data_IF_579540547469
#
_entry.id   IF_579540547469
#
_cell.length_a   1.000
_cell.length_b   1.000
_cell.length_c   1.000
_cell.angle_alpha   90.00
_cell.angle_beta   90.00
_cell.angle_gamma   90.00
#
_symmetry.space_group_name_H-M   'P 1'
#
loop_
_entity.id
_entity.type
_entity.pdbx_description
1 polymer ?
#
# COMPACT_ATOMS: atom_id res chain seq x y z
N UNK A 1 -5.32 -5.62 12.66
CA UNK A 1 -6.77 -5.62 13.00
C UNK A 1 -7.90 -5.02 12.29
N UNK A 2 -8.87 -5.66 12.62
CA UNK A 2 -10.27 -5.06 12.27
C UNK A 2 -10.43 -3.03 13.01
N UNK A 3 -9.94 -3.65 14.13
CA UNK A 3 -10.15 -1.97 14.56
C UNK A 3 -9.37 -1.17 14.13
N UNK A 4 -8.47 -1.34 13.90
CA UNK A 4 -7.17 -0.64 13.51
C UNK A 4 -7.22 0.05 11.89
N UNK A 5 -8.07 -1.18 11.21
CA UNK A 5 -8.44 -0.64 9.53
C UNK A 5 -9.46 0.04 9.94
N UNK A 6 -10.86 0.11 10.80
CA UNK A 6 -11.92 0.72 10.93
C UNK A 6 -11.21 2.24 11.01
N UNK A 7 -10.69 2.38 12.41
CA UNK A 7 -9.21 3.72 13.02
C UNK A 7 -8.76 4.06 11.71
N UNK A 8 -8.20 3.77 10.69
CA UNK A 8 -7.75 4.57 9.53
C UNK A 8 -8.73 4.84 8.55
N UNK A 9 -9.84 3.69 8.61
CA UNK A 9 -10.70 4.29 7.12
C UNK A 9 -11.20 5.70 7.37
N UNK A 10 -11.81 5.74 8.47
CA UNK A 10 -12.28 6.83 9.12
C UNK A 10 -11.50 8.16 9.46
N UNK A 11 -10.32 8.39 9.30
CA UNK A 11 -9.66 9.36 9.03
C UNK A 11 -9.93 10.11 7.81
N UNK A 12 -10.02 11.79 8.31
CA UNK A 12 -10.24 12.58 7.24
C UNK A 12 -9.46 12.76 5.86
N UNK A 13 -9.57 12.22 4.37
CA UNK A 13 -9.20 12.55 3.59
C UNK A 13 -8.55 10.97 3.22
N UNK A 14 -9.21 10.28 3.61
CA UNK A 14 -8.32 8.91 3.41
C UNK A 14 -10.12 8.33 2.10
N UNK A 15 -9.62 7.50 0.91
CA UNK A 15 -10.32 7.53 0.38
C UNK A 15 -10.73 6.00 0.35
N UNK A 16 -9.81 5.28 0.74
CA UNK A 16 -9.78 3.55 0.81
C UNK A 16 -8.50 2.89 1.41
N UNK A 17 -8.46 1.34 1.58
CA UNK A 17 -7.54 0.70 1.83
C UNK A 17 -7.49 -0.90 1.68
N UNK A 18 -6.29 -1.09 1.37
CA UNK A 18 -6.23 -2.41 0.47
C UNK A 18 -5.25 -3.25 1.19
N UNK A 19 -5.55 -4.28 1.50
CA UNK A 19 -4.35 -4.92 2.72
C UNK A 19 -4.25 -6.46 1.40
N UNK A 20 -3.28 -6.51 0.96
CA UNK A 20 -2.70 -7.95 0.72
C UNK A 20 -1.46 -8.82 1.33
N UNK A 21 -1.35 -9.71 0.52
CA UNK A 21 -0.37 -10.44 1.02
C UNK A 21 1.04 -9.82 0.41
N UNK A 22 1.65 -9.60 0.84
CA UNK A 22 3.14 -9.67 0.51
C UNK A 22 3.73 -9.98 -0.80
N UNK A 23 3.82 -11.09 -0.81
CA UNK A 23 4.60 -12.21 -1.75
C UNK A 23 3.59 -12.47 -2.82
N UNK A 24 2.54 -12.62 -3.24
CA UNK A 24 1.75 -13.46 -4.26
C UNK A 24 0.85 -11.47 -4.31
N UNK A 25 1.04 -10.89 -3.93
CA UNK A 25 0.03 -10.14 -4.06
C UNK A 25 -2.04 -10.43 -3.59
N UNK A 26 -1.80 -11.78 -2.97
CA UNK A 26 -3.30 -11.60 -3.11
C UNK A 26 -3.52 -10.71 -2.03
N UNK A 27 -5.03 -10.24 -2.49
CA UNK A 27 -5.79 -9.21 -1.85
C UNK A 27 -6.68 -10.15 -0.48
N UNK A 28 -6.69 -9.41 1.04
CA UNK A 28 -6.99 -9.94 1.60
C UNK A 28 -8.35 -9.34 2.37
N UNK A 29 -8.04 -8.10 1.93
CA UNK A 29 -9.01 -6.83 2.16
C UNK A 29 -9.25 -5.72 1.08
N UNK A 30 -10.58 -4.81 0.92
CA UNK A 30 -10.02 -3.82 0.18
C UNK A 30 -11.28 -3.65 0.39
N UNK A 31 -11.38 -1.89 0.92
CA UNK A 31 -13.48 -1.00 0.30
C UNK A 31 -13.64 -0.31 -0.34
N UNK A 32 -12.31 -0.69 -1.50
CA UNK A 32 -12.55 -0.32 -3.01
C UNK A 32 -13.50 -1.15 -3.97
N UNK A 33 -13.88 -1.10 -5.22
CA UNK A 33 -14.64 -1.69 -5.82
C UNK A 33 -13.93 -2.83 -6.31
N UNK A 34 -14.15 -4.24 -6.63
CA UNK A 34 -13.10 -4.89 -6.81
C UNK A 34 -12.40 -4.67 -8.44
N UNK A 35 -13.00 -4.08 -9.15
CA UNK A 35 -12.14 -3.25 -10.34
C UNK A 35 -11.38 -2.63 -9.94
N UNK A 36 -11.14 -1.78 -9.45
CA UNK A 36 -10.45 -0.34 -8.45
C UNK A 36 -9.50 -1.04 -7.75
N UNK A 37 -9.88 -2.47 -7.13
CA UNK A 37 -8.73 -3.00 -6.33
C UNK A 37 -7.81 -3.61 -7.04
N UNK A 38 -8.78 -4.54 -8.27
CA UNK A 38 -7.24 -4.90 -8.88
C UNK A 38 -6.53 -4.03 -9.83
N UNK A 39 -7.00 -3.09 -10.28
CA UNK A 39 -6.10 -2.09 -10.74
C UNK A 39 -5.05 -1.48 -10.03
N UNK A 40 -5.53 -1.15 -8.70
CA UNK A 40 -4.26 -0.40 -7.99
C UNK A 40 -3.21 -1.79 -7.60
N UNK A 41 -3.17 -2.95 -6.98
CA UNK A 41 -3.25 -4.07 -6.46
C UNK A 41 -2.21 -4.43 -7.74
N UNK A 42 -2.72 -4.45 -9.31
CA UNK A 42 -1.46 -4.84 -10.21
C UNK A 42 -0.60 -3.82 -10.48
N UNK A 43 -0.85 -2.89 -10.06
CA UNK A 43 0.52 -2.05 -10.51
C UNK A 43 1.27 -1.64 -9.53
N UNK A 44 0.65 -1.38 -8.03
CA UNK A 44 1.05 -1.17 -6.47
C UNK A 44 2.20 -2.63 -6.55
N UNK A 45 1.91 -3.75 -6.17
CA UNK A 45 2.49 -5.43 -6.17
C UNK A 45 3.68 -5.18 -6.95
N UNK A 46 3.34 -4.95 -8.13
CA UNK A 46 4.68 -4.74 -8.79
C UNK A 46 5.74 -4.00 -9.01
N UNK A 47 5.19 -2.20 -8.35
CA UNK A 47 6.28 -1.74 -7.64
C UNK A 47 6.48 -1.80 -6.82
N UNK A 48 6.10 -2.27 -5.64
CA UNK A 48 6.99 -3.14 -3.79
C UNK A 48 8.20 -3.79 -4.56
N UNK A 49 7.75 -4.81 -5.15
CA UNK A 49 8.62 -5.81 -5.23
C UNK A 49 9.91 -5.20 -5.77
N UNK A 50 9.81 -3.95 -6.90
CA UNK A 50 10.72 -3.60 -7.78
C UNK A 50 11.50 -2.78 -6.76
N UNK A 51 10.78 -1.99 -5.99
CA UNK A 51 11.58 -1.20 -4.97
C UNK A 51 12.13 -1.84 -3.49
N UNK A 52 11.27 -3.23 -3.08
CA UNK A 52 12.64 -3.95 -2.07
C UNK A 52 13.37 -4.10 -2.56
N UNK A 53 13.86 -5.05 -4.52
CA UNK A 53 14.45 -4.80 -4.99
C UNK A 53 16.14 -4.46 -4.85
N UNK A 54 15.73 -2.85 -5.43
CA UNK A 54 16.27 -1.85 -5.64
C UNK A 54 16.98 -0.81 -4.25
N UNK A 55 16.15 -1.50 -2.70
CA UNK A 55 16.82 -1.07 -1.31
C UNK A 55 17.96 -1.97 -1.43
N UNK A 56 17.48 -2.93 -1.23
CA UNK A 56 18.22 -4.50 -1.38
C UNK A 56 19.63 -4.63 -2.41
N UNK A 57 19.94 -3.65 -3.59
CA UNK A 57 20.82 -3.91 -4.26
C UNK A 57 21.80 -2.48 -3.85
N UNK A 58 21.24 -1.89 -3.81
CA UNK A 58 21.87 -0.32 -2.98
C UNK A 58 22.84 -0.83 -1.32
N UNK A 59 22.27 -1.59 -0.62
CA UNK A 59 22.65 -2.10 0.57
C UNK A 59 21.83 -3.33 1.22
N UNK A 60 22.61 -4.53 1.18
CA UNK A 60 21.97 -5.83 1.25
C UNK A 60 21.78 -5.87 2.84
N UNK A 61 22.20 -5.07 3.58
CA UNK A 61 21.70 -5.34 5.20
C UNK A 61 20.93 -4.22 4.97
N UNK A 62 20.21 -3.71 4.07
CA UNK A 62 18.78 -2.86 4.18
C UNK A 62 17.46 -3.45 4.29
N UNK A 63 16.09 -2.66 4.58
CA UNK A 63 15.26 -3.55 3.91
C UNK A 63 14.22 -2.01 3.36
N UNK A 64 13.96 -2.15 2.52
CA UNK A 64 12.11 -1.46 2.88
C UNK A 64 11.09 -1.26 3.77
N UNK A 65 10.92 -0.17 4.18
CA UNK A 65 9.69 -0.19 5.26
C UNK A 65 8.45 0.60 5.38
N UNK A 66 8.91 1.26 4.31
CA UNK A 66 7.98 2.39 3.89
C UNK A 66 7.68 2.97 2.41
N UNK A 67 6.78 3.05 1.80
CA UNK A 67 6.92 4.03 0.82
C UNK A 67 5.63 5.02 0.71
N UNK A 68 6.06 5.72 0.37
CA UNK A 68 4.95 7.50 0.13
C UNK A 68 4.97 8.16 -1.46
N UNK A 69 4.15 8.01 -1.94
CA UNK A 69 3.66 8.69 -3.76
C UNK A 69 3.07 9.63 -3.13
N UNK A 70 2.96 10.80 -3.82
CA UNK A 70 2.24 12.09 -3.79
C UNK A 70 2.04 12.21 -5.06
N UNK A 71 0.89 12.46 -5.61
CA UNK A 71 0.77 13.22 -7.31
C UNK A 71 0.37 14.61 -6.53
N UNK A 72 -0.13 14.81 -7.95
CA UNK A 72 -1.23 16.53 -7.41
C UNK A 72 -2.67 15.53 -7.10
N UNK A 73 -3.47 14.83 -7.16
CA UNK A 73 -4.72 14.69 -6.49
C UNK A 73 -4.56 13.63 -5.63
N UNK A 74 -3.65 12.63 -5.34
CA UNK A 74 -3.38 11.59 -4.70
C UNK A 74 -2.25 11.52 -3.68
N UNK A 75 -2.14 10.47 -2.90
CA UNK A 75 -1.18 9.99 -2.18
C UNK A 75 -1.42 8.65 -1.19
N UNK A 76 -0.17 8.24 -2.00
CA UNK A 76 -0.44 6.53 -1.59
C UNK A 76 0.72 6.31 -0.84
N UNK A 77 -0.08 5.79 0.44
CA UNK A 77 0.84 5.38 1.89
C UNK A 77 0.80 3.74 1.04
N UNK A 78 2.29 2.95 1.40
CA UNK A 78 2.58 1.55 0.95
C UNK A 78 3.85 1.11 2.47
N UNK A 79 2.75 0.26 3.33
CA UNK A 79 3.47 -0.12 4.57
C UNK A 79 3.60 -1.60 4.57
N UNK A 80 4.76 -2.45 3.26
CA UNK A 80 4.95 -3.54 3.53
C UNK A 80 5.52 -4.06 4.59
N UNK A 81 4.99 -5.34 5.07
CA UNK A 81 5.30 -5.82 6.37
C UNK A 81 5.29 -7.62 5.75
N UNK A 82 6.33 -8.71 6.38
CA UNK A 82 6.71 -9.38 6.08
C UNK A 82 5.86 -10.41 5.42
N UNK A 83 4.13 -10.51 5.84
CA UNK A 83 3.15 -11.50 5.59
C UNK A 83 1.73 -10.35 4.87
N UNK A 84 1.92 -9.06 5.46
CA UNK A 84 0.59 -8.44 4.44
C UNK A 84 1.06 -6.90 4.41
N UNK A 85 0.45 -6.32 3.22
CA UNK A 85 1.55 -4.62 2.96
C UNK A 85 -0.05 -4.30 2.74
N UNK A 86 0.12 -2.96 3.58
CA UNK A 86 -1.10 -2.25 3.64
C UNK A 86 -0.64 -0.98 2.84
N UNK A 87 -2.03 -0.78 1.78
CA UNK A 87 -2.06 0.09 1.09
C UNK A 87 -2.70 1.30 1.56
N UNK A 88 -2.47 2.48 1.73
CA UNK A 88 -3.76 3.31 1.85
C UNK A 88 -3.53 4.33 0.76
N UNK A 89 -4.52 5.13 0.12
CA UNK A 89 -5.24 5.62 -0.75
C UNK A 89 -6.21 6.84 0.05
N UNK A 90 -5.11 7.82 -0.17
CA UNK A 90 -5.92 9.61 0.34
C UNK A 90 -5.21 10.61 -0.40
N UNK A 91 -6.62 11.81 -0.16
CA UNK A 91 -5.90 13.19 -0.88
C UNK A 91 -4.80 13.65 0.05
N UNK A 92 -4.03 14.54 -0.41
CA UNK A 92 -3.10 15.43 0.07
C UNK A 92 -3.86 16.56 1.22
N UNK A 93 -3.00 16.57 2.79
CA UNK A 93 -3.84 17.94 2.93
C UNK A 93 -2.79 19.22 2.46
N UNK A 94 -3.58 20.12 2.04
CA UNK A 94 -2.89 21.61 2.13
C UNK A 94 -2.66 22.47 3.10
#
# INVERSE_FOLDING_TARGET
TEETLKRISNLAGVQGIIIINTDIGLIMRSNFSPEQTNHYVGLIHSFILKSKATIRELDVSNELQFIRIRSKNDEILIAPDKDFTMIVIQRPKF
#
